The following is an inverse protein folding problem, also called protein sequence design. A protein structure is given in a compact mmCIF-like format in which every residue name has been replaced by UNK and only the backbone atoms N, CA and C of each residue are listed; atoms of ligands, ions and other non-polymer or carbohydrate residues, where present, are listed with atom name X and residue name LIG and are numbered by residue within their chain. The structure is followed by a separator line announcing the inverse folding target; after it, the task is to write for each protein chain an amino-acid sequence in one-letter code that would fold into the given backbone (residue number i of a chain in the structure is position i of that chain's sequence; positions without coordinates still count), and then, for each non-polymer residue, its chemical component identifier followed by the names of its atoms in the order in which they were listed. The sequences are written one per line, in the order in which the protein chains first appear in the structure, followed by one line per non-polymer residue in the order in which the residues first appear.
data_IF_901489104473
#
_entry.id   IF_901489104473
#
_cell.length_a   1.000
_cell.length_b   1.000
_cell.length_c   1.000
_cell.angle_alpha   90.00
_cell.angle_beta   90.00
_cell.angle_gamma   90.00
#
_symmetry.space_group_name_H-M   'P 1'
#
loop_
_entity.id
_entity.type
_entity.pdbx_description
1 polymer ?
#
# COMPACT_ATOMS: atom_id res chain seq x y z
N UNK A 1 4.12 3.22 -6.23
CA UNK A 1 2.62 3.21 -6.61
C UNK A 1 3.40 2.83 -8.22
N UNK A 2 3.36 3.89 -9.37
CA UNK A 2 3.57 3.39 -11.31
C UNK A 2 4.42 2.30 -11.22
N UNK A 3 5.60 2.00 -10.71
CA UNK A 3 6.93 1.38 -10.94
C UNK A 3 6.27 0.01 -10.38
N UNK A 4 5.68 -0.04 -9.21
CA UNK A 4 4.74 -1.74 -8.94
C UNK A 4 3.36 -1.89 -9.80
N UNK A 5 3.03 -0.82 -10.42
CA UNK A 5 1.47 -1.05 -11.40
C UNK A 5 2.56 -1.78 -12.57
N UNK A 6 3.36 -1.43 -13.24
CA UNK A 6 4.02 -1.42 -14.37
C UNK A 6 5.26 -2.77 -14.06
N UNK A 7 5.50 -3.51 -13.07
CA UNK A 7 6.73 -4.44 -12.97
C UNK A 7 6.34 -5.96 -13.40
N UNK A 8 6.84 -6.53 -14.37
CA UNK A 8 6.92 -7.59 -14.82
C UNK A 8 6.72 -9.02 -14.45
N UNK A 9 6.77 -9.18 -13.49
CA UNK A 9 6.28 -10.32 -12.77
C UNK A 9 5.80 -9.90 -10.82
N UNK A 10 4.99 -10.81 -10.25
CA UNK A 10 4.37 -10.66 -8.74
C UNK A 10 5.56 -10.23 -7.85
N UNK A 11 6.70 -10.72 -7.84
CA UNK A 11 8.38 -10.44 -7.14
C UNK A 11 8.58 -8.72 -7.52
N UNK A 12 8.90 -8.56 -8.75
CA UNK A 12 9.82 -7.37 -9.36
C UNK A 12 8.18 -6.16 -8.85
N UNK A 13 7.12 -6.27 -8.52
CA UNK A 13 6.16 -5.65 -8.72
C UNK A 13 5.99 -5.76 -6.81
N UNK A 14 6.39 -6.49 -5.95
CA UNK A 14 6.23 -6.49 -4.77
C UNK A 14 7.27 -5.35 -4.33
N UNK A 15 8.15 -5.74 -4.67
CA UNK A 15 9.59 -5.21 -4.25
C UNK A 15 9.06 -3.92 -4.57
N UNK A 16 8.93 -3.13 -5.87
CA UNK A 16 8.69 -1.78 -5.93
C UNK A 16 7.64 -1.38 -4.98
N UNK A 17 6.67 -2.18 -5.14
CA UNK A 17 5.71 -1.60 -3.96
C UNK A 17 6.43 -1.41 -1.94
N UNK A 18 6.72 -2.26 -2.05
CA UNK A 18 7.63 -2.69 -0.75
C UNK A 18 8.42 -1.26 -0.46
N UNK A 19 9.63 -0.72 -1.88
CA UNK A 19 10.10 0.44 -1.47
C UNK A 19 9.41 2.03 -1.32
N UNK A 20 8.15 1.75 -1.98
CA UNK A 20 7.56 2.81 -2.18
C UNK A 20 6.40 3.05 -1.30
N UNK A 21 5.95 1.70 -0.32
CA UNK A 21 5.43 1.81 0.93
C UNK A 21 6.33 2.75 2.16
N UNK A 22 7.60 1.79 1.98
CA UNK A 22 9.16 2.18 3.33
C UNK A 22 9.38 3.78 3.31
N UNK A 23 9.38 4.48 1.71
CA UNK A 23 9.75 5.52 1.63
C UNK A 23 8.29 6.90 1.43
N UNK A 24 7.24 6.17 1.51
CA UNK A 24 6.00 6.93 2.06
C UNK A 24 5.89 6.96 3.73
N UNK A 25 5.53 5.84 4.15
CA UNK A 25 6.40 6.05 5.64
C UNK A 25 7.47 7.36 6.54
N UNK A 26 8.80 6.88 5.41
CA UNK A 26 9.43 7.87 5.85
C UNK A 26 9.05 9.50 5.36
N UNK A 27 7.92 9.83 4.26
CA UNK A 27 8.02 10.89 3.91
C UNK A 27 6.62 11.63 4.82
N UNK A 28 5.47 10.73 5.30
CA UNK A 28 4.90 10.43 6.70
C UNK A 28 5.18 10.90 8.17
N UNK A 29 6.45 10.28 8.50
CA UNK A 29 7.08 10.57 9.31
C UNK A 29 7.65 11.81 9.69
N UNK A 30 9.02 12.77 8.59
CA UNK A 30 9.16 13.83 8.04
C UNK A 30 8.17 14.72 8.35
N UNK A 31 6.54 14.29 8.19
CA UNK A 31 5.73 15.45 8.30
C UNK A 31 4.81 15.15 10.07
N UNK A 32 5.20 14.83 10.73
CA UNK A 32 4.83 14.66 12.24
C UNK A 32 3.81 13.16 12.44
N UNK A 33 3.88 12.31 11.34
CA UNK A 33 3.48 10.99 11.68
C UNK A 33 3.93 10.21 12.69
N UNK A 34 3.14 9.70 13.74
CA UNK A 34 4.10 9.47 14.85
C UNK A 34 3.88 7.26 14.88
N UNK A 35 3.15 6.90 13.66
CA UNK A 35 3.09 5.73 14.03
C UNK A 35 0.91 5.65 14.14
N UNK A 36 0.35 6.97 14.83
CA UNK A 36 -0.94 6.64 14.66
C UNK A 36 -1.58 7.51 14.33
N UNK A 37 -2.89 7.25 14.45
CA UNK A 37 -3.76 8.63 13.59
C UNK A 37 -4.13 8.06 11.66
N UNK A 38 -5.08 8.86 11.45
CA UNK A 38 -5.30 8.28 10.09
C UNK A 38 -4.33 8.82 8.39
N UNK A 39 -4.44 7.94 7.66
CA UNK A 39 -4.15 8.43 6.36
C UNK A 39 -5.25 8.13 5.94
N UNK A 40 -6.12 8.46 5.14
CA UNK A 40 -7.13 8.54 4.33
C UNK A 40 -6.99 8.87 2.75
N UNK A 41 -7.57 8.28 2.48
CA UNK A 41 -7.95 7.85 1.07
C UNK A 41 -8.31 8.97 0.09
N UNK A 42 -9.74 9.50 1.29
CA UNK A 42 -10.51 11.15 1.38
C UNK A 42 -9.10 11.90 0.40
N UNK A 43 -7.91 12.11 0.75
CA UNK A 43 -6.85 12.60 1.02
C UNK A 43 -5.70 12.39 0.14
N UNK A 44 -5.72 13.48 -1.53
CA UNK A 44 -5.04 12.79 -2.43
C UNK A 44 -3.72 12.52 -2.54
N UNK A 45 -2.97 13.43 -1.41
CA UNK A 45 -1.74 12.90 -1.27
C UNK A 45 -0.75 11.81 -0.32
N UNK A 46 -2.29 11.31 0.09
CA UNK A 46 -1.53 9.62 0.89
C UNK A 46 -1.89 9.01 -0.40
N UNK A 47 -2.30 8.85 -1.51
CA UNK A 47 -2.85 7.80 -2.72
C UNK A 47 -1.00 7.04 -3.17
N UNK A 48 -0.38 8.08 -3.09
CA UNK A 48 0.66 7.48 -3.48
C UNK A 48 1.21 6.22 -2.77
N UNK A 49 1.77 6.77 -1.08
CA UNK A 49 1.80 5.50 0.05
C UNK A 49 0.46 4.76 0.21
N UNK A 50 -0.76 4.47 0.42
CA UNK A 50 -1.84 3.81 0.04
C UNK A 50 -2.05 2.81 -0.92
N UNK A 51 -1.64 3.24 -1.94
CA UNK A 51 -1.45 2.41 -3.56
C UNK A 51 -0.37 1.31 -2.92
N UNK A 52 0.97 2.04 -2.50
CA UNK A 52 2.05 1.06 -2.42
C UNK A 52 1.96 0.29 -0.97
N UNK A 53 1.56 0.59 -0.17
CA UNK A 53 0.63 -0.73 0.75
C UNK A 53 -0.39 -1.29 0.08
N UNK A 54 -1.23 -1.10 -0.18
CA UNK A 54 -2.81 -2.08 -1.07
C UNK A 54 -1.47 -2.95 -1.95
N UNK A 55 -0.90 -2.44 -3.11
CA UNK A 55 -0.13 -3.60 -3.65
C UNK A 55 0.27 -4.39 -2.95
N UNK A 56 1.33 -3.50 -2.26
CA UNK A 56 2.57 -4.68 -1.51
C UNK A 56 1.53 -5.78 -0.77
N UNK A 57 0.31 -5.61 -0.42
CA UNK A 57 -0.78 -6.72 0.21
C UNK A 57 -1.21 -7.53 -0.36
N UNK A 58 -1.42 -6.92 -2.01
CA UNK A 58 -2.09 -8.22 -2.87
C UNK A 58 -0.65 -8.97 -3.22
N UNK A 59 0.43 -8.74 -3.71
CA UNK A 59 1.23 -9.11 -4.15
C UNK A 59 2.07 -10.14 -3.06
N UNK A 60 2.02 -9.90 -2.01
CA UNK A 60 2.37 -10.70 -0.66
C UNK A 60 1.99 -11.85 -0.95
N UNK A 61 0.31 -11.62 -0.85
CA UNK A 61 -0.45 -12.84 -0.44
C UNK A 61 -0.42 -13.98 -1.57
N UNK A 62 -0.31 -13.11 -2.63
CA UNK A 62 -0.12 -13.49 -4.09
C UNK A 62 0.97 -14.64 -4.44
N UNK A 63 2.02 -14.41 -4.07
CA UNK A 63 3.56 -14.78 -3.59
C UNK A 63 3.68 -15.82 -2.29
N UNK A 64 3.13 -16.39 -1.88
CA UNK A 64 2.55 -16.42 -0.29
C UNK A 64 3.21 -16.17 0.51
N UNK A 65 3.36 -15.07 0.84
CA UNK A 65 3.87 -14.10 2.37
C UNK A 65 2.84 -13.64 3.22
N UNK A 66 2.15 -14.53 3.82
CA UNK A 66 0.77 -14.81 4.81
C UNK A 66 0.68 -13.54 5.61
N UNK A 67 1.87 -13.78 6.61
CA UNK A 67 2.34 -12.60 7.37
C UNK A 67 2.34 -11.14 6.92
N UNK A 68 2.76 -11.07 6.26
CA UNK A 68 2.88 -9.99 6.00
C UNK A 68 1.72 -9.19 5.05
N UNK A 69 1.14 -10.21 4.01
CA UNK A 69 -0.37 -9.84 3.72
C UNK A 69 -1.68 -9.70 4.66
N UNK A 70 -1.30 -10.25 5.51
CA UNK A 70 -1.76 -9.82 6.98
C UNK A 70 -2.00 -8.52 7.57
N UNK A 71 -0.38 -8.20 7.77
CA UNK A 71 0.31 -7.27 8.70
C UNK A 71 -0.34 -5.62 7.75
N UNK A 72 -0.40 -5.99 6.29
CA UNK A 72 -0.72 -4.92 5.80
C UNK A 72 -1.91 -4.58 5.38
N UNK A 73 -2.93 -5.49 5.17
CA UNK A 73 -3.92 -5.94 5.36
C UNK A 73 -4.77 -4.84 6.63
N UNK A 74 -4.49 -5.31 7.79
CA UNK A 74 -4.67 -4.89 9.06
C UNK A 74 -3.94 -3.28 9.12
N UNK A 75 -2.93 -3.01 8.61
CA UNK A 75 -2.58 -1.52 8.66
C UNK A 75 -3.56 -0.85 7.71
N UNK A 76 -4.05 -0.98 6.74
CA UNK A 76 -4.84 -0.52 5.92
C UNK A 76 -5.94 -0.01 6.73
N UNK A 77 -6.36 -0.88 7.34
CA UNK A 77 -7.88 -0.82 7.38
C UNK A 77 -7.75 0.15 9.05
N UNK A 78 -6.73 0.03 9.94
CA UNK A 78 -6.61 1.34 10.88
C UNK A 78 -5.77 2.85 10.22
N UNK A 79 -5.16 2.40 9.40
CA UNK A 79 -5.33 3.96 8.08
C UNK A 79 -5.99 5.02 7.51
N UNK A 80 -7.30 3.92 7.13
CA UNK A 80 -8.96 4.37 7.16
C UNK A 80 -9.08 3.23 6.74
N UNK A 81 -10.33 3.46 8.31
CA UNK A 81 -11.76 2.42 8.56
C UNK A 81 -12.70 2.29 7.85
N UNK A 82 -12.62 3.38 6.55
CA UNK A 82 -14.04 3.60 5.48
C UNK A 82 -13.72 2.48 4.04
N UNK A 83 -12.53 1.79 4.67
CA UNK A 83 -11.94 1.00 3.45
C UNK A 83 -11.16 1.94 2.47
N UNK A 84 -10.91 0.41 1.59
CA UNK A 84 -10.11 1.01 0.14
C UNK A 84 -11.24 1.50 -0.85
N UNK A 85 -11.60 2.93 -1.51
CA UNK A 85 -12.36 3.06 -2.61
C UNK A 85 -12.44 1.97 -3.50
N UNK A 86 -13.60 1.23 -4.11
CA UNK A 86 -14.10 0.44 -5.04
C UNK A 86 -12.76 0.90 -6.35
N UNK A 87 -12.95 2.06 -6.69
CA UNK A 87 -12.03 2.25 -7.94
C UNK A 87 -10.39 2.34 -8.02
N UNK A 88 -10.34 2.35 -6.74
CA UNK A 88 -8.62 1.94 -6.73
C UNK A 88 -8.25 0.31 -6.48
N UNK A 89 -9.36 -0.06 -5.80
CA UNK A 89 -9.08 -1.44 -5.90
C UNK A 89 -8.83 -1.73 -7.24
N UNK A 90 -9.90 -1.44 -8.26
CA UNK A 90 -10.34 -1.92 -9.38
C UNK A 90 -8.55 -1.25 -10.39
N UNK A 91 -8.08 -0.02 -10.11
CA UNK A 91 -6.93 0.44 -10.93
C UNK A 91 -5.36 -0.10 -10.57
N UNK A 92 -5.69 -1.08 -9.30
CA UNK A 92 -3.94 -1.74 -8.98
C UNK A 92 -4.59 -3.07 -9.71
N UNK A 93 -3.34 -3.51 -10.89
CA UNK A 93 -3.05 -4.89 -11.12
C UNK A 93 -3.15 -5.85 -10.52
N UNK A 94 -4.17 -6.66 -10.62
CA UNK A 94 -4.43 -8.31 -10.22
C UNK A 94 -3.00 -8.74 -10.33
N UNK A 95 -2.47 -9.89 -9.36
CA UNK A 95 -1.79 -10.74 -9.44
C UNK A 95 -2.03 -11.48 -11.26
#
# INVERSE_FOLDING_TARGET
AALGDHGRDAIERYAAYRVGYHRGLDALRANGWRGSGYVRWAVASNHGFLRCLLGLHLMAAHIGEEDEADRTAQFLAQLDPSGVPRELLEAIPKP
#
